data_IF_771430132686
#
_entry.id   IF_771430132686
#
_cell.length_a   1.000
_cell.length_b   1.000
_cell.length_c   1.000
_cell.angle_alpha   90.00
_cell.angle_beta   90.00
_cell.angle_gamma   90.00
#
_symmetry.space_group_name_H-M   'P 1'
#
loop_
_entity.id
_entity.type
_entity.pdbx_description
1 polymer ?
#
# COMPACT_ATOMS: atom_id res chain seq x y z
N UNK A 1 10.99 -21.45 76.32
CA UNK A 1 11.08 -21.92 75.18
C UNK A 1 9.78 -21.85 74.82
N UNK A 2 8.94 -20.55 74.10
CA UNK A 2 8.06 -20.13 73.28
C UNK A 2 8.56 -19.52 71.75
N UNK A 3 7.78 -20.98 71.28
CA UNK A 3 7.46 -20.74 69.59
C UNK A 3 7.89 -19.56 68.48
N UNK A 4 8.55 -19.85 67.89
CA UNK A 4 8.94 -18.78 66.84
C UNK A 4 8.22 -19.41 65.35
N UNK A 5 7.05 -20.45 65.41
CA UNK A 5 6.47 -21.14 64.17
C UNK A 5 5.77 -20.50 63.71
N UNK A 6 5.21 -19.22 63.86
CA UNK A 6 4.09 -18.81 63.17
C UNK A 6 4.21 -17.65 62.14
N UNK A 7 5.51 -16.86 62.07
CA UNK A 7 4.98 -15.81 60.81
C UNK A 7 5.07 -16.02 59.50
N UNK A 8 6.14 -17.39 59.58
CA UNK A 8 6.38 -17.45 57.92
C UNK A 8 5.40 -18.14 56.94
N UNK A 9 3.97 -18.22 57.57
CA UNK A 9 2.75 -18.70 56.78
C UNK A 9 1.95 -17.23 56.63
N UNK A 10 2.07 -16.14 57.10
CA UNK A 10 1.42 -15.28 56.62
C UNK A 10 2.09 -13.86 55.10
N UNK A 11 2.64 -14.00 55.33
CA UNK A 11 3.67 -13.62 53.94
C UNK A 11 4.06 -14.16 52.51
N UNK A 12 3.90 -15.62 52.11
CA UNK A 12 3.61 -15.77 50.92
C UNK A 12 2.37 -16.05 50.10
N UNK A 13 1.50 -15.94 51.32
CA UNK A 13 -0.18 -15.66 50.55
C UNK A 13 -0.37 -14.49 49.62
N UNK A 14 0.38 -13.03 50.04
CA UNK A 14 0.32 -11.52 49.56
C UNK A 14 0.95 -11.42 48.11
N UNK A 15 1.79 -12.07 48.13
CA UNK A 15 2.86 -12.02 47.29
C UNK A 15 2.79 -12.01 45.68
N UNK A 16 1.76 -13.15 45.87
CA UNK A 16 1.42 -14.33 44.43
C UNK A 16 0.27 -13.32 43.73
N UNK A 17 -0.60 -12.72 44.14
CA UNK A 17 -1.64 -12.02 43.05
C UNK A 17 -0.89 -11.15 42.62
N UNK A 18 0.01 -9.50 43.58
CA UNK A 18 0.69 -8.73 42.96
C UNK A 18 1.13 -8.43 41.38
N UNK A 19 1.82 -10.06 41.34
CA UNK A 19 3.19 -10.36 40.06
C UNK A 19 1.67 -10.76 39.09
N UNK A 20 0.86 -11.31 38.94
CA UNK A 20 -0.10 -11.59 38.03
C UNK A 20 -1.09 -10.83 37.86
N UNK A 21 -1.25 -9.13 38.22
CA UNK A 21 -1.50 -8.08 37.58
C UNK A 21 -0.85 -7.05 36.77
N UNK A 22 0.46 -7.44 36.40
CA UNK A 22 1.71 -6.87 35.97
C UNK A 22 1.38 -7.01 34.72
N UNK A 23 1.27 -8.88 34.61
CA UNK A 23 1.32 -9.55 33.50
C UNK A 23 0.63 -9.06 32.28
N UNK A 24 -0.62 -8.47 31.96
CA UNK A 24 -1.86 -8.39 31.38
C UNK A 24 -1.74 -6.40 30.89
N UNK A 25 -0.63 -6.15 31.31
CA UNK A 25 -1.19 -4.47 30.66
C UNK A 25 0.46 -4.35 29.33
N UNK A 26 0.84 -4.80 29.03
CA UNK A 26 1.72 -5.43 28.30
C UNK A 26 1.52 -5.47 26.80
N UNK A 27 -0.19 -5.77 26.06
CA UNK A 27 0.04 -5.93 24.70
C UNK A 27 -1.11 -4.62 24.42
N UNK A 28 -0.47 -3.27 24.46
CA UNK A 28 -1.22 -2.71 23.64
C UNK A 28 -0.96 -2.78 22.10
N UNK A 29 -2.10 -3.43 21.50
CA UNK A 29 -2.16 -3.80 19.77
C UNK A 29 -1.23 -2.45 18.94
N UNK A 30 -0.42 -2.19 18.89
CA UNK A 30 -0.51 -1.27 17.90
C UNK A 30 -0.94 -1.09 17.00
N UNK A 31 -1.63 -0.32 16.45
CA UNK A 31 -2.76 -0.60 15.50
C UNK A 31 -1.78 -0.39 14.28
N UNK A 32 -2.52 -1.02 12.89
CA UNK A 32 -1.76 -1.44 11.84
C UNK A 32 -0.83 0.43 11.28
N UNK A 33 -2.36 1.12 11.56
CA UNK A 33 -1.62 2.68 11.47
C UNK A 33 -0.50 3.32 12.00
N UNK A 34 0.05 2.69 13.33
CA UNK A 34 0.48 3.54 14.18
C UNK A 34 2.12 3.22 14.02
N UNK A 35 2.13 2.05 12.55
CA UNK A 35 3.69 1.68 12.02
C UNK A 35 3.72 2.29 11.15
N UNK A 36 3.45 3.62 10.66
CA UNK A 36 3.64 4.82 9.82
C UNK A 36 4.09 5.99 10.71
N UNK A 37 5.44 5.93 10.26
CA UNK A 37 6.43 6.68 11.28
C UNK A 37 5.89 7.96 10.25
N UNK A 38 5.57 9.13 11.06
CA UNK A 38 5.29 10.35 10.29
C UNK A 38 6.36 10.86 9.89
N UNK A 39 6.50 11.52 8.38
CA UNK A 39 7.44 11.86 8.09
C UNK A 39 7.94 13.09 8.23
N UNK A 40 9.59 13.75 8.87
CA UNK A 40 9.92 14.63 8.54
C UNK A 40 9.19 15.91 7.76
N UNK A 41 8.88 16.80 7.88
CA UNK A 41 8.16 17.89 7.36
C UNK A 41 9.49 18.09 6.10
N UNK A 42 8.61 17.38 4.96
CA UNK A 42 9.53 17.51 3.63
C UNK A 42 9.30 18.90 3.00
N UNK A 43 9.72 19.89 3.74
CA UNK A 43 9.60 21.08 3.30
C UNK A 43 9.91 22.00 1.97
N UNK A 44 10.70 21.73 1.48
CA UNK A 44 11.37 21.53 -0.03
C UNK A 44 10.94 20.85 -1.32
N UNK A 45 11.08 19.58 -1.21
CA UNK A 45 11.70 18.20 -2.25
C UNK A 45 10.40 18.69 -3.12
N UNK A 46 10.63 18.87 -4.69
CA UNK A 46 9.92 18.46 -5.72
C UNK A 46 10.44 17.50 -5.95
N UNK A 47 10.21 16.64 -5.53
CA UNK A 47 10.33 15.38 -6.14
C UNK A 47 9.19 14.63 -6.03
N UNK A 48 8.54 14.01 -7.35
CA UNK A 48 7.47 13.14 -7.26
C UNK A 48 7.88 11.72 -7.58
N UNK A 49 7.13 10.95 -6.75
CA UNK A 49 7.52 9.65 -6.88
C UNK A 49 6.30 8.76 -7.43
N UNK A 50 6.78 7.73 -8.13
CA UNK A 50 5.66 6.85 -9.16
C UNK A 50 5.00 5.84 -8.62
N UNK A 51 4.17 5.64 -7.81
CA UNK A 51 4.14 3.92 -7.47
C UNK A 51 2.82 3.40 -8.18
N UNK A 52 3.27 2.62 -9.34
CA UNK A 52 2.28 1.54 -10.12
C UNK A 52 2.38 0.28 -9.52
N UNK A 53 0.82 0.09 -8.71
CA UNK A 53 -0.14 -1.10 -8.52
C UNK A 53 -0.15 -2.30 -9.17
N UNK A 54 0.24 -3.35 -9.30
CA UNK A 54 -0.62 -4.66 -10.39
C UNK A 54 -1.70 -4.85 -9.64
N UNK A 55 -2.52 -5.22 -10.54
CA UNK A 55 -3.73 -5.38 -9.94
C UNK A 55 -5.23 -6.36 -11.16
N UNK A 56 -5.96 -6.84 -10.58
CA UNK A 56 -6.69 -7.36 -11.48
C UNK A 56 -8.44 -7.26 -10.93
N UNK A 57 -9.44 -7.04 -12.31
CA UNK A 57 -10.68 -6.86 -11.72
C UNK A 57 -11.24 -8.25 -10.81
N UNK A 58 -10.43 -9.16 -10.82
CA UNK A 58 -10.59 -10.83 -10.33
C UNK A 58 -9.92 -11.13 -8.93
N UNK A 59 -8.97 -10.29 -8.35
CA UNK A 59 -7.90 -10.22 -7.52
C UNK A 59 -8.79 -10.05 -6.46
N UNK A 60 -8.50 -11.11 -5.59
CA UNK A 60 -9.35 -10.81 -4.17
C UNK A 60 -8.93 -10.33 -3.15
N UNK A 61 -7.59 -9.80 -3.16
CA UNK A 61 -6.46 -9.11 -2.31
C UNK A 61 -6.04 -7.79 -2.98
N UNK A 62 -6.56 -7.42 -4.06
CA UNK A 62 -5.91 -6.14 -4.27
C UNK A 62 -6.81 -5.03 -4.12
N UNK A 63 -8.31 -5.08 -3.29
CA UNK A 63 -9.12 -4.26 -2.64
C UNK A 63 -8.50 -3.47 -1.16
N UNK A 64 -7.66 -4.22 -0.58
CA UNK A 64 -7.01 -3.82 0.72
C UNK A 64 -5.49 -3.31 0.18
N UNK A 65 -5.15 -3.82 -0.98
CA UNK A 65 -3.56 -2.58 -1.05
C UNK A 65 -4.19 -1.31 -2.22
N UNK A 66 -5.22 -1.21 -2.45
CA UNK A 66 -6.17 -0.29 -2.76
C UNK A 66 -6.01 1.28 -1.55
N UNK A 67 -6.97 0.80 -0.26
CA UNK A 67 -6.95 1.05 0.78
C UNK A 67 -5.37 1.57 1.18
N UNK A 68 -4.39 0.55 1.29
CA UNK A 68 -2.89 1.20 1.54
C UNK A 68 -2.50 2.44 0.44
N UNK A 69 -3.08 2.30 -0.75
CA UNK A 69 -2.32 3.28 -1.68
C UNK A 69 -3.00 4.65 -1.60
N UNK A 70 -4.45 4.29 -1.21
CA UNK A 70 -5.35 6.15 -0.49
C UNK A 70 -4.81 6.83 0.46
N UNK A 71 -4.26 5.72 1.18
CA UNK A 71 -3.80 6.27 2.38
C UNK A 71 -2.30 7.03 2.28
N UNK A 72 -1.54 6.28 1.40
CA UNK A 72 -0.18 6.57 0.85
C UNK A 72 -0.17 8.14 0.23
N UNK A 73 -1.61 8.09 -0.83
CA UNK A 73 -1.90 9.36 -1.51
C UNK A 73 -2.47 10.76 -0.63
N UNK A 74 -3.07 10.31 0.87
CA UNK A 74 -3.06 11.50 1.27
C UNK A 74 -2.11 11.68 2.32
N UNK A 75 -1.07 10.81 2.49
CA UNK A 75 -0.12 11.49 3.41
C UNK A 75 0.99 11.97 2.46
N UNK A 76 1.37 11.72 1.36
CA UNK A 76 2.35 12.29 0.29
C UNK A 76 1.52 13.37 -0.56
N UNK A 77 0.33 13.61 -0.87
CA UNK A 77 -0.18 14.52 -1.40
C UNK A 77 0.29 14.52 -3.15
N UNK A 78 0.84 15.81 -3.55
CA UNK A 78 1.30 16.07 -4.82
C UNK A 78 2.79 15.27 -5.11
N UNK A 79 3.14 14.90 -3.61
CA UNK A 79 4.54 14.83 -4.18
C UNK A 79 4.80 12.90 -4.48
N UNK A 80 3.30 12.04 -4.58
CA UNK A 80 3.02 10.55 -5.00
C UNK A 80 2.32 10.94 -6.09
N UNK A 81 2.27 9.83 -6.90
CA UNK A 81 1.28 9.91 -8.25
C UNK A 81 1.10 7.95 -8.11
N UNK A 82 0.06 7.60 -8.72
CA UNK A 82 -0.06 6.32 -8.09
C UNK A 82 -1.01 6.11 -9.87
N UNK A 83 -0.84 4.47 -9.73
CA UNK A 83 -1.29 4.16 -11.20
C UNK A 83 -1.74 3.32 -10.65
N UNK A 84 -2.95 2.05 -10.90
CA UNK A 84 -3.48 0.58 -11.54
C UNK A 84 -3.14 0.49 -12.64
N UNK A 85 -2.10 -0.48 -12.82
CA UNK A 85 -1.73 -1.73 -13.56
C UNK A 85 -2.48 -2.48 -13.88
N UNK A 86 -3.83 -3.00 -14.49
CA UNK A 86 -4.30 -4.18 -14.74
C UNK A 86 -3.89 -5.15 -15.73
N UNK A 87 -3.19 -6.05 -15.21
CA UNK A 87 -2.35 -7.29 -15.76
C UNK A 87 -2.48 -8.47 -15.31
N UNK A 88 -1.35 -9.76 -16.07
CA UNK A 88 -2.14 -11.01 -16.04
C UNK A 88 -3.43 -11.70 -16.30
N UNK A 89 -3.33 -12.69 -15.53
CA UNK A 89 -4.47 -13.87 -15.30
C UNK A 89 -5.72 -13.06 -14.33
N UNK A 90 -5.15 -12.58 -13.58
CA UNK A 90 -6.89 -11.65 -12.41
C UNK A 90 -7.42 -10.47 -13.06
N UNK A 91 -6.89 -10.17 -14.34
CA UNK A 91 -7.50 -8.70 -15.41
C UNK A 91 -7.93 -9.30 -15.87
N UNK A 92 -9.24 -8.83 -16.47
CA UNK A 92 -10.32 -9.00 -17.81
C UNK A 92 -9.72 -8.31 -19.10
N UNK A 93 -9.84 -9.06 -20.06
CA UNK A 93 -9.05 -7.80 -21.43
C UNK A 93 -10.77 -7.20 -21.58
N UNK A 94 -10.03 -6.15 -22.50
CA UNK A 94 -10.29 -4.90 -22.70
C UNK A 94 -11.76 -5.78 -24.32
N UNK A 95 -11.38 -6.73 -24.63
CA UNK A 95 -11.86 -7.53 -25.92
C UNK A 95 -13.18 -7.95 -25.29
N UNK A 96 -13.74 -8.23 -23.82
CA UNK A 96 -14.46 -9.31 -23.63
C UNK A 96 -15.63 -8.14 -22.63
N UNK A 97 -16.26 -7.53 -23.31
CA UNK A 97 -17.37 -7.00 -22.81
C UNK A 97 -18.35 -8.04 -22.49
N UNK A 98 -18.71 -8.13 -21.24
CA UNK A 98 -19.95 -9.43 -21.10
C UNK A 98 -21.28 -8.19 -20.91
N UNK A 99 -21.93 -9.44 -21.73
CA UNK A 99 -23.34 -8.34 -22.03
C UNK A 99 -24.09 -9.67 -21.29
N UNK A 100 -24.71 -9.23 -19.96
CA UNK A 100 -25.53 -10.11 -19.50
C UNK A 100 -26.98 -10.91 -20.67
N UNK A 101 -27.80 -11.52 -20.27
CA UNK A 101 -28.94 -12.01 -21.07
C UNK A 101 -30.37 -11.16 -21.16
N UNK A 102 -29.99 -9.93 -20.36
CA UNK A 102 -30.86 -8.10 -20.76
C UNK A 102 -30.79 -7.63 -21.32
N UNK A 103 -29.52 -7.82 -22.02
CA UNK A 103 -29.05 -6.66 -22.91
C UNK A 103 -28.03 -5.63 -22.44
N UNK A 104 -28.04 -5.66 -20.79
CA UNK A 104 -27.03 -4.94 -19.87
C UNK A 104 -25.75 -5.06 -19.48
N UNK A 105 -25.08 -3.98 -20.04
CA UNK A 105 -23.50 -3.99 -20.05
C UNK A 105 -23.11 -4.47 -18.81
N UNK A 106 -22.94 -5.54 -18.54
CA UNK A 106 -22.08 -6.19 -16.80
C UNK A 106 -21.09 -4.79 -17.03
N UNK A 107 -21.10 -4.14 -15.55
CA UNK A 107 -20.38 -3.40 -14.83
C UNK A 107 -18.75 -3.07 -15.23
N UNK A 108 -18.09 -4.34 -15.63
CA UNK A 108 -16.84 -4.82 -15.82
C UNK A 108 -16.61 -4.09 -17.05
N UNK A 109 -16.31 -3.39 -17.34
CA UNK A 109 -14.98 -3.13 -18.82
C UNK A 109 -14.20 -3.93 -18.66
N UNK A 110 -13.36 -4.62 -19.15
CA UNK A 110 -12.10 -5.21 -18.98
C UNK A 110 -10.94 -4.27 -19.40
N UNK A 111 -10.16 -3.83 -18.05
CA UNK A 111 -9.18 -3.09 -18.12
C UNK A 111 -7.66 -3.59 -18.50
N UNK A 112 -7.83 -4.89 -18.94
CA UNK A 112 -6.39 -5.46 -19.18
C UNK A 112 -5.99 -5.06 -20.66
N UNK A 113 -5.04 -4.42 -20.76
CA UNK A 113 -4.33 -3.90 -21.94
C UNK A 113 -2.61 -4.99 -21.69
N UNK A 114 -2.41 -5.10 -23.45
CA UNK A 114 -1.17 -5.15 -23.58
C UNK A 114 0.19 -4.68 -23.15
N UNK A 115 -0.28 -3.15 -23.38
CA UNK A 115 1.10 -2.76 -22.35
C UNK A 115 0.78 -2.85 -20.80
N UNK A 116 0.10 -3.44 -20.33
CA UNK A 116 -0.52 -3.64 -18.85
C UNK A 116 0.46 -5.24 -18.65
N UNK A 117 0.37 -6.00 -19.40
CA UNK A 117 0.85 -7.00 -19.29
C UNK A 117 2.66 -6.78 -19.41
N UNK A 118 3.06 -6.16 -20.50
CA UNK A 118 4.47 -5.75 -20.73
C UNK A 118 4.81 -4.86 -19.33
N UNK A 119 4.32 -4.05 -19.35
CA UNK A 119 4.80 -3.68 -17.23
C UNK A 119 4.65 -4.28 -16.59
N UNK A 120 4.05 -5.34 -16.44
CA UNK A 120 4.21 -6.45 -15.56
C UNK A 120 4.82 -7.61 -15.58
N UNK A 121 5.29 -7.76 -16.30
CA UNK A 121 6.54 -8.83 -17.18
C UNK A 121 7.93 -8.12 -16.87
N UNK A 122 8.09 -6.81 -17.66
CA UNK A 122 9.05 -5.89 -16.69
C UNK A 122 8.98 -5.93 -15.50
N UNK A 123 8.53 -5.78 -14.73
CA UNK A 123 8.62 -5.32 -13.21
C UNK A 123 8.71 -6.98 -12.64
N UNK A 124 8.39 -8.38 -13.29
CA UNK A 124 8.30 -9.15 -12.82
C UNK A 124 7.81 -9.70 -11.62
N UNK A 125 6.66 -9.55 -11.90
CA UNK A 125 5.35 -9.38 -11.01
C UNK A 125 5.07 -10.79 -10.65
N UNK A 126 5.30 -11.42 -9.10
CA UNK A 126 5.19 -12.69 -8.80
C UNK A 126 3.80 -13.71 -8.43
N UNK A 127 3.22 -12.41 -7.79
CA UNK A 127 1.58 -12.36 -7.30
C UNK A 127 0.85 -10.70 -7.13
N UNK A 128 -0.49 -10.92 -7.26
CA UNK A 128 -0.77 -9.91 -6.98
C UNK A 128 -2.02 -9.46 -5.64
N UNK A 129 -1.89 -8.54 -5.03
CA UNK A 129 -1.28 -7.26 -5.40
C UNK A 129 0.25 -7.20 -5.20
N UNK A 130 0.77 -6.88 -5.85
CA UNK A 130 2.28 -5.96 -5.91
C UNK A 130 2.52 -4.88 -6.37
N UNK A 131 3.38 -3.84 -6.18
CA UNK A 131 3.92 -3.01 -6.89
C UNK A 131 5.46 -2.24 -6.81
N UNK A 132 5.92 -1.74 -7.95
CA UNK A 132 7.22 -0.69 -8.07
C UNK A 132 6.81 0.65 -7.53
N UNK A 133 8.27 1.37 -7.39
CA UNK A 133 8.28 2.62 -7.01
C UNK A 133 9.61 3.14 -7.77
N UNK A 134 9.14 4.30 -8.56
CA UNK A 134 10.24 4.67 -9.39
C UNK A 134 10.41 3.40 -10.42
N UNK A 135 10.27 2.17 -10.83
CA UNK A 135 10.52 1.32 -12.12
C UNK A 135 11.51 0.56 -10.66
N UNK A 136 11.95 0.19 -9.97
CA UNK A 136 12.27 -0.17 -8.74
C UNK A 136 11.87 -1.70 -9.06
N UNK A 137 11.92 -2.92 -8.11
CA UNK A 137 11.60 -3.85 -7.97
C UNK A 137 10.42 -4.08 -7.57
N UNK A 138 9.44 -5.05 -7.78
CA UNK A 138 8.29 -5.29 -7.56
C UNK A 138 8.31 -5.84 -5.52
N UNK A 139 7.56 -5.10 -5.23
CA UNK A 139 7.66 -5.37 -3.73
C UNK A 139 6.00 -5.21 -3.07
N UNK A 140 5.59 -6.18 -1.91
CA UNK A 140 4.35 -5.85 -1.43
C UNK A 140 3.77 -5.22 -0.51
N UNK A 141 2.89 -4.81 -0.42
CA UNK A 141 1.65 -3.62 -0.51
C UNK A 141 2.48 -2.52 0.93
N UNK A 142 3.10 -3.74 2.26
CA UNK A 142 3.22 -3.05 3.34
C UNK A 142 4.64 -2.97 3.17
N UNK A 143 5.58 -2.89 1.81
CA UNK A 143 6.91 -2.34 1.88
C UNK A 143 6.51 -0.82 0.56
N UNK A 144 5.32 -0.50 0.67
CA UNK A 144 5.24 0.33 -0.36
C UNK A 144 6.13 1.59 0.82
N UNK A 145 5.44 1.89 1.74
CA UNK A 145 5.51 3.36 2.02
C UNK A 145 7.28 3.55 2.48
N UNK A 146 7.74 2.22 2.69
CA UNK A 146 9.44 2.59 3.29
C UNK A 146 10.07 2.62 1.42
N UNK A 147 9.44 1.75 0.64
CA UNK A 147 10.27 2.44 -0.71
C UNK A 147 9.82 3.76 -1.32
N UNK A 148 8.84 4.53 -0.85
CA UNK A 148 8.40 5.60 -1.37
C UNK A 148 9.25 6.40 -0.73
N UNK A 149 9.39 6.56 0.68
CA UNK A 149 10.56 7.49 1.43
C UNK A 149 11.58 7.25 1.41
N UNK A 150 12.43 6.04 0.88
CA UNK A 150 13.81 6.17 0.00
C UNK A 150 14.01 6.72 -1.33
N UNK A 151 12.87 6.88 -2.01
CA UNK A 151 12.57 7.43 -3.44
C UNK A 151 12.51 8.74 -3.06
N UNK A 152 11.96 9.51 -1.94
CA UNK A 152 11.52 10.99 -1.66
C UNK A 152 13.05 11.80 -0.81
N UNK A 153 13.90 10.46 -0.51
CA UNK A 153 14.86 10.92 -0.05
C UNK A 153 15.98 11.40 -1.43
N UNK A 154 15.82 11.29 -2.04
CA UNK A 154 16.70 11.03 -3.25
C UNK A 154 16.40 12.75 -3.97
N UNK A 155 17.61 13.43 -4.39
CA UNK A 155 17.34 14.75 -5.08
C UNK A 155 16.93 14.32 -6.78
N UNK A 156 16.29 15.11 -7.67
CA UNK A 156 15.26 14.93 -8.56
C UNK A 156 16.23 15.16 -9.63
N UNK A 157 16.40 13.93 -10.19
CA UNK A 157 17.32 13.84 -11.32
C UNK A 157 16.94 14.53 -12.75
N UNK A 158 15.47 14.95 -12.60
CA UNK A 158 14.88 15.93 -13.77
C UNK A 158 13.64 16.27 -13.41
N UNK A 159 13.73 17.49 -14.09
CA UNK A 159 11.95 18.45 -13.79
C UNK A 159 11.51 17.69 -15.10
N UNK A 160 10.22 17.76 -15.52
CA UNK A 160 9.15 17.03 -16.45
C UNK A 160 8.17 18.03 -16.10
N UNK A 161 7.79 18.83 -17.13
CA UNK A 161 6.29 19.80 -17.42
C UNK A 161 5.95 18.93 -18.18
N UNK A 162 4.56 18.61 -17.88
CA UNK A 162 3.34 18.02 -18.58
C UNK A 162 2.52 18.86 -18.95
N UNK A 163 2.09 19.38 -20.28
CA UNK A 163 1.29 20.01 -20.84
C UNK A 163 -0.30 19.01 -21.71
N UNK A 164 -1.26 19.08 -21.01
CA UNK A 164 -2.29 17.99 -21.74
C UNK A 164 -3.70 18.66 -22.45
N UNK A 165 -3.82 18.72 -23.26
CA UNK A 165 -5.15 19.25 -23.97
C UNK A 165 -6.33 18.26 -24.67
N UNK A 166 -7.32 18.47 -24.40
CA UNK A 166 -8.53 17.79 -25.22
C UNK A 166 -8.39 18.50 -26.05
N UNK A 167 -8.82 17.80 -27.78
CA UNK A 167 -9.26 18.66 -28.92
C UNK A 167 -9.90 17.25 -29.94
N UNK A 168 -10.82 18.14 -30.09
CA UNK A 168 -11.72 16.76 -30.82
C UNK A 168 -11.50 15.18 -30.76
N UNK A 169 -11.75 14.93 -29.00
CA UNK A 169 -11.94 14.01 -28.85
C UNK A 169 -10.83 12.97 -28.43
N UNK A 170 -9.42 13.61 -28.88
CA UNK A 170 -7.98 13.89 -28.34
C UNK A 170 -7.27 13.98 -27.48
N UNK A 171 -6.57 13.35 -26.65
CA UNK A 171 -5.44 13.96 -25.92
C UNK A 171 -4.18 14.34 -26.54
N UNK A 172 -4.06 15.49 -26.57
CA UNK A 172 -2.57 15.83 -26.71
C UNK A 172 -1.92 16.37 -25.84
N UNK A 173 -0.68 15.85 -25.72
CA UNK A 173 0.08 15.67 -24.76
C UNK A 173 2.01 16.40 -25.01
N UNK A 174 2.20 17.28 -24.76
CA UNK A 174 3.58 17.85 -25.46
C UNK A 174 4.40 18.16 -23.43
N UNK A 175 5.34 17.39 -23.66
CA UNK A 175 6.12 16.76 -22.22
C UNK A 175 8.13 17.82 -22.56
N UNK A 176 8.25 18.60 -21.96
CA UNK A 176 9.31 19.11 -22.11
C UNK A 176 10.37 19.03 -20.85
#
# INVERSE_FOLDING_TARGET
MKNFANISRFFGKLIVPAFAALAFSACDSVGEYDRYVPLPEMDDVERVVLLQDFTGQNCINCPSAHEIMELLMEQYGTNLICVSVHAGDLAIPVSRTRFTDDGYQAASLGLKTDEGDEYNNAASVAHWPMGTVDGGPAVDPDQWSASIRSQLSKDPAAKIEIEAQLVDGKILINSD
#
